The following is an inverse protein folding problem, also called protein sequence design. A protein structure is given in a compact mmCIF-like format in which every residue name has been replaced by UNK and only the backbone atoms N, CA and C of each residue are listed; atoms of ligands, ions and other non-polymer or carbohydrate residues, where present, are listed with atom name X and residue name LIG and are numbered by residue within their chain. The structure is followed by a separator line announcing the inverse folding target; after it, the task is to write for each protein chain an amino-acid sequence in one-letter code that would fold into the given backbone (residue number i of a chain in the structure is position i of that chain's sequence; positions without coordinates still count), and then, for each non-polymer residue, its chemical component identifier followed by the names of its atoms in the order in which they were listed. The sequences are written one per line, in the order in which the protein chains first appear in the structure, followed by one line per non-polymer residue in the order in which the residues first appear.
data_IF_390890199068
#
_entry.id   IF_390890199068
#
_cell.length_a   1.000
_cell.length_b   1.000
_cell.length_c   1.000
_cell.angle_alpha   90.00
_cell.angle_beta   90.00
_cell.angle_gamma   90.00
#
_symmetry.space_group_name_H-M   'P 1'
#
loop_
_entity.id
_entity.type
_entity.pdbx_description
1 polymer ?
#
# COMPACT_ATOMS: atom_id res chain seq x y z
N UNK A 1 27.14 45.79 46.17
CA UNK A 1 27.28 46.55 44.94
C UNK A 1 27.70 46.42 43.84
N UNK A 2 26.87 47.30 42.51
CA UNK A 2 27.25 46.44 40.97
C UNK A 2 26.83 45.23 40.30
N UNK A 3 25.46 45.57 39.93
CA UNK A 3 24.55 45.29 38.88
C UNK A 3 25.47 44.82 37.36
N UNK A 4 24.87 44.02 36.42
CA UNK A 4 24.98 44.33 34.86
C UNK A 4 24.66 42.77 34.43
N UNK A 5 23.51 42.31 34.28
CA UNK A 5 22.85 42.13 32.41
C UNK A 5 23.11 41.41 31.76
N UNK A 6 22.41 40.53 31.32
CA UNK A 6 21.90 39.58 30.06
C UNK A 6 22.93 38.57 29.15
N UNK A 7 22.65 37.79 29.45
CA UNK A 7 22.51 36.30 28.10
C UNK A 7 21.10 35.26 28.43
N UNK A 8 20.29 35.41 27.57
CA UNK A 8 19.54 34.57 27.33
C UNK A 8 20.12 33.59 26.11
N UNK A 9 19.80 32.19 26.44
CA UNK A 9 20.06 30.87 25.87
C UNK A 9 18.62 30.02 26.10
N UNK A 10 17.62 30.43 25.95
CA UNK A 10 16.59 29.45 25.79
C UNK A 10 17.29 28.62 24.60
N UNK A 11 17.33 27.33 25.05
CA UNK A 11 17.66 26.38 23.83
C UNK A 11 16.42 25.22 24.28
N UNK A 12 15.25 25.55 23.07
CA UNK A 12 14.15 24.31 22.89
C UNK A 12 14.52 23.43 21.99
N UNK A 13 15.06 22.03 22.87
CA UNK A 13 15.00 20.62 21.83
C UNK A 13 13.85 20.39 21.99
N UNK A 14 13.30 20.40 20.62
CA UNK A 14 11.63 19.95 20.89
C UNK A 14 11.68 18.50 20.73
N UNK A 15 11.28 18.11 21.50
CA UNK A 15 10.93 16.58 22.28
C UNK A 15 9.94 16.04 21.11
N UNK A 16 11.06 15.31 20.60
CA UNK A 16 10.21 14.04 19.43
C UNK A 16 10.07 12.58 19.99
N UNK A 17 8.49 12.87 20.58
CA UNK A 17 7.68 11.77 20.96
C UNK A 17 7.73 10.63 20.66
N UNK A 18 8.65 9.72 21.67
CA UNK A 18 8.79 8.25 21.10
C UNK A 18 8.06 7.55 21.83
N UNK A 19 6.67 7.17 20.99
CA UNK A 19 5.91 6.31 21.51
C UNK A 19 6.31 4.94 21.08
N UNK A 20 6.11 3.86 22.10
CA UNK A 20 6.06 2.25 22.00
C UNK A 20 4.36 1.97 21.75
N UNK A 21 3.62 1.31 20.59
CA UNK A 21 2.35 1.14 20.97
C UNK A 21 1.95 -0.55 20.25
N UNK A 22 2.02 -1.34 21.07
CA UNK A 22 1.73 -2.94 20.76
C UNK A 22 3.39 -3.69 20.01
N UNK A 23 4.18 -2.80 20.90
CA UNK A 23 5.75 -4.04 20.72
C UNK A 23 6.77 -3.48 19.60
N UNK A 24 5.92 -2.57 18.23
CA UNK A 24 6.33 -1.97 17.18
C UNK A 24 7.33 -0.89 17.31
N UNK A 25 8.95 -0.57 17.36
CA UNK A 25 8.77 0.90 16.99
C UNK A 25 8.58 1.25 15.71
N UNK A 26 7.27 2.47 15.79
CA UNK A 26 6.83 3.42 14.46
C UNK A 26 8.40 4.61 14.45
N UNK A 27 8.94 4.71 13.22
CA UNK A 27 9.62 5.60 12.96
C UNK A 27 9.29 6.33 11.48
N UNK A 28 9.04 7.19 11.45
CA UNK A 28 8.45 7.50 10.14
C UNK A 28 9.14 7.66 8.67
N UNK A 29 10.89 7.32 9.24
CA UNK A 29 11.67 7.46 8.77
C UNK A 29 12.03 5.97 7.66
N UNK A 30 11.50 4.92 8.43
CA UNK A 30 11.00 3.68 7.98
C UNK A 30 10.19 3.24 6.96
N UNK A 31 9.04 3.83 6.89
CA UNK A 31 8.17 4.00 5.85
C UNK A 31 8.43 4.62 4.51
N UNK A 32 10.04 5.67 4.24
CA UNK A 32 9.92 6.19 3.42
C UNK A 32 11.22 5.31 3.12
N UNK A 33 11.87 4.32 3.54
CA UNK A 33 12.82 3.74 3.58
C UNK A 33 11.97 2.13 2.73
N UNK A 34 10.75 1.48 2.86
CA UNK A 34 10.28 0.86 2.32
C UNK A 34 9.61 1.00 0.80
N UNK A 35 8.90 2.37 0.88
CA UNK A 35 8.21 2.52 -0.67
C UNK A 35 8.93 2.74 -1.33
N UNK A 36 10.41 2.64 -1.49
CA UNK A 36 11.27 2.43 -2.62
C UNK A 36 11.54 1.54 -3.57
N UNK A 37 10.99 0.16 -2.81
CA UNK A 37 11.62 -1.41 -3.16
C UNK A 37 10.49 -1.99 -4.15
N UNK A 38 11.28 -2.24 -5.41
CA UNK A 38 10.26 -2.47 -6.30
C UNK A 38 10.71 -4.20 -7.22
N UNK A 39 10.62 -5.06 -7.85
CA UNK A 39 10.59 -6.26 -8.82
C UNK A 39 10.64 -5.94 -9.94
N UNK A 40 11.32 -6.45 -10.49
CA UNK A 40 11.80 -6.30 -12.09
C UNK A 40 12.40 -7.51 -12.48
N UNK A 41 11.56 -7.83 -13.66
CA UNK A 41 11.98 -9.07 -14.45
C UNK A 41 12.63 -8.53 -15.78
N UNK A 42 13.53 -9.55 -16.52
CA UNK A 42 13.97 -8.88 -17.61
C UNK A 42 13.30 -9.20 -18.74
N UNK A 43 13.12 -8.08 -19.91
CA UNK A 43 12.30 -8.04 -20.96
C UNK A 43 11.89 -9.30 -21.81
N UNK A 44 12.87 -10.22 -21.47
CA UNK A 44 12.98 -11.34 -21.81
C UNK A 44 12.71 -12.43 -20.87
N UNK A 45 11.82 -12.37 -19.84
CA UNK A 45 11.19 -12.70 -19.11
C UNK A 45 12.13 -13.29 -17.68
N UNK A 46 11.65 -14.13 -16.75
CA UNK A 46 11.77 -14.31 -15.51
C UNK A 46 13.49 -15.32 -15.24
N UNK A 47 14.56 -14.78 -14.13
CA UNK A 47 15.46 -15.33 -14.33
C UNK A 47 16.40 -15.13 -15.23
N UNK A 48 16.61 -14.22 -16.22
CA UNK A 48 17.24 -13.84 -17.31
C UNK A 48 18.58 -12.69 -16.72
N UNK A 49 18.67 -12.26 -15.92
CA UNK A 49 19.65 -10.99 -15.30
C UNK A 49 20.82 -11.84 -15.17
N UNK A 50 21.61 -11.36 -15.25
CA UNK A 50 23.23 -11.46 -14.70
C UNK A 50 22.75 -9.85 -13.76
N UNK A 51 23.85 -10.13 -12.67
CA UNK A 51 24.06 -9.51 -11.37
C UNK A 51 24.47 -8.00 -12.02
N UNK A 52 25.07 -7.79 -13.39
CA UNK A 52 25.76 -6.92 -14.15
C UNK A 52 24.17 -6.24 -15.06
N UNK A 53 23.42 -6.84 -15.61
CA UNK A 53 22.13 -6.01 -16.25
C UNK A 53 21.41 -6.30 -14.99
N UNK A 54 21.08 -7.08 -13.70
CA UNK A 54 20.40 -6.66 -13.06
C UNK A 54 20.38 -5.04 -12.42
N UNK A 55 21.87 -4.70 -12.05
CA UNK A 55 22.12 -3.28 -11.65
C UNK A 55 22.09 -2.67 -12.48
N UNK A 56 22.21 -2.78 -14.14
CA UNK A 56 21.79 -1.62 -14.97
C UNK A 56 20.33 -1.55 -14.89
N UNK A 57 19.55 -2.44 -14.72
CA UNK A 57 18.19 -2.19 -14.92
C UNK A 57 17.74 -1.32 -14.05
N UNK A 58 17.91 -1.49 -12.78
CA UNK A 58 17.79 -0.59 -11.36
C UNK A 58 18.47 0.71 -11.60
N UNK A 59 19.65 0.89 -12.18
CA UNK A 59 20.34 2.34 -12.47
C UNK A 59 19.58 3.06 -13.53
N UNK A 60 18.95 2.32 -14.32
CA UNK A 60 18.40 2.64 -15.81
C UNK A 60 17.15 4.12 -15.07
N UNK A 61 16.08 2.64 -14.46
CA UNK A 61 15.29 3.34 -13.92
C UNK A 61 15.06 4.20 -12.70
N UNK A 62 16.30 5.05 -12.55
CA UNK A 62 16.61 6.06 -11.57
C UNK A 62 17.41 5.97 -10.05
N UNK A 63 17.15 4.47 -9.83
CA UNK A 63 17.33 3.83 -8.63
C UNK A 63 18.75 3.05 -8.74
N UNK A 64 18.64 1.60 -7.36
CA UNK A 64 19.83 1.11 -7.30
C UNK A 64 19.37 -0.40 -7.09
N UNK A 65 19.95 -1.35 -6.84
CA UNK A 65 19.47 -2.47 -6.17
C UNK A 65 19.33 -2.18 -4.68
N UNK A 66 18.25 -2.89 -4.46
CA UNK A 66 18.12 -3.01 -2.98
C UNK A 66 18.87 -3.37 -2.39
N UNK A 67 19.25 -3.14 -0.85
CA UNK A 67 20.00 -3.94 0.00
C UNK A 67 18.76 -5.00 0.72
N UNK A 68 19.47 -5.86 1.44
CA UNK A 68 19.01 -6.96 2.37
C UNK A 68 17.38 -6.48 3.34
N UNK A 69 18.41 -4.77 4.20
CA UNK A 69 17.29 -4.29 5.03
C UNK A 69 16.28 -3.67 4.53
N UNK A 70 16.42 -2.75 2.93
CA UNK A 70 15.56 -2.21 2.29
C UNK A 70 14.68 -3.45 1.72
N UNK A 71 14.59 -4.89 1.30
CA UNK A 71 13.91 -5.80 0.95
C UNK A 71 13.45 -5.73 2.45
N UNK A 72 13.78 -6.15 3.47
CA UNK A 72 12.97 -6.56 4.63
C UNK A 72 11.92 -5.98 5.26
N UNK A 73 12.59 -4.66 5.11
CA UNK A 73 11.53 -3.44 5.63
C UNK A 73 10.40 -3.20 4.48
N UNK A 74 10.29 -3.29 3.07
CA UNK A 74 9.47 -3.20 2.44
C UNK A 74 8.29 -4.63 2.33
N UNK A 75 8.79 -6.07 3.05
CA UNK A 75 8.12 -7.03 3.27
C UNK A 75 7.55 -6.78 4.74
N UNK A 76 7.76 -6.05 5.78
CA UNK A 76 7.25 -5.94 6.73
C UNK A 76 5.83 -5.13 6.36
N UNK A 77 6.22 -3.84 5.57
CA UNK A 77 4.75 -3.57 5.18
C UNK A 77 4.28 -4.40 4.19
N UNK A 78 3.98 -5.50 3.78
CA UNK A 78 3.07 -6.14 3.45
C UNK A 78 4.07 -6.26 1.78
N UNK A 79 4.96 -6.45 1.06
CA UNK A 79 6.05 -6.38 -0.07
C UNK A 79 6.11 -7.88 -0.15
N UNK A 80 4.95 -8.77 -1.04
CA UNK A 80 5.35 -9.68 -1.55
C UNK A 80 5.87 -10.43 -2.76
N UNK A 81 6.78 -11.24 -3.36
CA UNK A 81 7.36 -11.95 -4.22
C UNK A 81 7.80 -13.09 -4.74
N UNK A 82 7.02 -13.92 -5.33
CA UNK A 82 7.35 -15.40 -5.14
C UNK A 82 8.46 -15.43 -6.49
N UNK A 83 9.73 -14.80 -6.22
CA UNK A 83 10.83 -15.20 -7.14
C UNK A 83 12.30 -14.61 -6.68
N UNK A 84 13.16 -15.24 -6.50
CA UNK A 84 14.51 -15.22 -6.03
C UNK A 84 15.18 -13.88 -7.40
N UNK A 85 15.73 -12.73 -6.46
CA UNK A 85 16.23 -11.85 -7.72
C UNK A 85 17.37 -11.37 -6.71
N UNK A 86 18.10 -10.33 -7.54
CA UNK A 86 19.79 -10.37 -6.90
C UNK A 86 19.76 -8.61 -6.34
N UNK A 87 19.63 -9.04 -5.26
CA UNK A 87 20.06 -7.55 -4.00
C UNK A 87 21.34 -6.78 -4.26
N UNK A 88 21.64 -5.74 -3.52
CA UNK A 88 22.86 -5.09 -3.02
C UNK A 88 24.23 -6.32 -2.48
N UNK A 89 25.57 -5.76 -3.43
CA UNK A 89 26.53 -6.62 -3.00
C UNK A 89 26.56 -8.22 -3.85
N UNK A 90 25.25 -8.50 -4.44
CA UNK A 90 25.43 -10.04 -4.81
C UNK A 90 25.00 -10.92 -4.21
N UNK A 91 24.25 -10.36 -3.35
CA UNK A 91 23.19 -11.53 -2.62
C UNK A 91 22.17 -11.25 -3.31
N UNK A 92 21.56 -12.89 -3.27
CA UNK A 92 20.01 -13.11 -3.77
C UNK A 92 18.91 -13.87 -2.85
N UNK A 93 17.64 -13.59 -2.98
CA UNK A 93 16.79 -13.58 -1.76
C UNK A 93 15.53 -13.17 -2.60
N UNK A 94 14.31 -13.53 -1.67
CA UNK A 94 12.84 -13.30 -1.88
C UNK A 94 12.46 -12.72 -0.81
N UNK A 95 10.92 -11.82 -0.87
CA UNK A 95 10.22 -11.45 0.16
C UNK A 95 9.21 -12.08 0.47
N UNK A 96 8.75 -13.15 1.66
CA UNK A 96 7.59 -13.66 1.80
C UNK A 96 6.47 -13.06 3.73
N UNK A 97 5.84 -12.65 2.54
CA UNK A 97 4.50 -12.16 3.62
C UNK A 97 3.44 -13.28 3.94
N UNK A 98 2.83 -13.48 3.38
CA UNK A 98 2.07 -14.78 2.99
C UNK A 98 2.72 -16.02 2.75
N UNK A 99 3.13 -17.10 3.74
CA UNK A 99 3.80 -18.26 2.95
C UNK A 99 2.59 -19.17 2.28
N UNK A 100 3.17 -19.80 1.37
CA UNK A 100 2.64 -20.99 1.10
C UNK A 100 3.87 -22.20 0.59
N UNK A 101 3.22 -23.82 0.49
CA UNK A 101 4.13 -24.67 0.09
C UNK A 101 5.32 -24.42 -1.05
N UNK A 102 4.02 -23.82 -2.11
CA UNK A 102 4.94 -23.39 -3.46
C UNK A 102 5.78 -21.88 -3.52
N UNK A 103 5.22 -21.15 -2.32
CA UNK A 103 6.51 -19.58 -2.27
C UNK A 103 6.25 -19.36 -0.71
N UNK A 104 7.79 -19.98 -0.52
CA UNK A 104 8.48 -19.67 1.05
C UNK A 104 8.44 -21.29 1.51
N UNK A 105 8.21 -21.93 0.92
CA UNK A 105 8.23 -23.18 2.01
C UNK A 105 7.27 -23.08 3.54
N UNK A 106 6.41 -22.53 3.51
CA UNK A 106 5.56 -22.15 4.73
C UNK A 106 6.30 -21.30 5.44
N UNK A 107 7.47 -20.81 5.18
CA UNK A 107 7.96 -19.90 5.96
C UNK A 107 8.11 -18.32 5.53
N UNK A 108 7.70 -17.36 6.42
CA UNK A 108 7.54 -16.04 6.28
C UNK A 108 9.25 -15.47 6.68
N UNK A 109 9.43 -14.21 6.09
CA UNK A 109 10.89 -13.35 6.39
C UNK A 109 11.33 -13.78 4.70
N UNK A 110 12.69 -13.10 4.45
CA UNK A 110 13.36 -13.14 3.43
C UNK A 110 14.12 -14.66 3.30
N UNK A 111 13.62 -15.23 2.27
CA UNK A 111 13.99 -16.32 1.90
C UNK A 111 15.74 -16.28 0.94
N UNK A 112 16.56 -16.40 2.01
CA UNK A 112 17.81 -15.76 1.70
C UNK A 112 18.94 -17.10 0.90
N UNK A 113 19.54 -16.78 -0.21
CA UNK A 113 20.16 -17.87 -0.92
C UNK A 113 21.72 -17.47 -0.54
N UNK A 114 21.75 -16.36 0.19
CA UNK A 114 23.07 -15.56 0.49
C UNK A 114 23.71 -14.81 -0.91
N UNK A 115 25.39 -14.66 -0.33
CA UNK A 115 26.11 -13.90 -1.63
C UNK A 115 26.12 -14.72 -2.54
N UNK A 116 26.19 -14.85 -3.84
CA UNK A 116 26.38 -15.49 -4.72
C UNK A 116 28.05 -15.24 -5.38
N UNK A 117 29.17 -16.02 -5.48
CA UNK A 117 30.20 -15.96 -5.70
C UNK A 117 30.22 -15.54 -7.83
N UNK A 118 29.32 -16.55 -7.69
CA UNK A 118 29.18 -16.56 -9.70
C UNK A 118 28.58 -15.36 -9.65
N UNK A 119 28.68 -14.20 -10.21
CA UNK A 119 27.94 -12.99 -10.79
C UNK A 119 27.16 -13.16 -12.26
N UNK A 120 27.25 -14.69 -12.93
CA UNK A 120 26.72 -14.69 -14.21
C UNK A 120 26.16 -15.38 -14.06
N UNK A 121 25.43 -15.93 -12.61
CA UNK A 121 24.07 -16.50 -12.20
C UNK A 121 23.03 -15.31 -12.96
N UNK A 122 21.78 -16.33 -13.29
CA UNK A 122 20.89 -15.28 -13.61
C UNK A 122 19.11 -15.68 -12.90
N UNK A 123 19.26 -14.48 -12.27
CA UNK A 123 17.81 -14.16 -11.34
C UNK A 123 16.84 -12.64 -11.73
N UNK A 124 15.58 -12.54 -11.23
CA UNK A 124 15.39 -11.12 -11.32
C UNK A 124 16.08 -10.74 -10.67
N UNK A 125 15.65 -9.16 -10.39
CA UNK A 125 16.22 -8.08 -9.73
C UNK A 125 15.17 -6.99 -8.44
N UNK A 126 15.56 -7.05 -7.76
CA UNK A 126 14.53 -5.98 -6.71
C UNK A 126 15.78 -4.71 -6.80
N UNK A 127 14.75 -3.68 -7.29
CA UNK A 127 15.46 -2.66 -7.69
C UNK A 127 15.03 -1.39 -5.77
N UNK A 128 15.65 -0.43 -5.88
CA UNK A 128 15.57 0.60 -4.55
C UNK A 128 15.64 1.96 -5.10
N UNK A 129 14.40 2.18 -5.14
CA UNK A 129 14.21 4.07 -5.49
C UNK A 129 14.45 5.11 -4.35
N UNK A 130 14.80 5.63 -3.75
CA UNK A 130 14.49 6.26 -2.70
C UNK A 130 13.69 7.95 -3.07
N UNK A 131 13.48 8.04 -4.55
CA UNK A 131 13.04 8.74 -5.18
C UNK A 131 11.31 8.36 -6.15
N UNK A 132 11.87 6.46 -6.22
CA UNK A 132 10.40 6.22 -6.23
C UNK A 132 9.20 7.24 -5.77
N UNK A 133 8.77 7.63 -6.40
CA UNK A 133 7.53 8.10 -6.44
C UNK A 133 5.74 7.27 -6.44
N UNK A 134 6.52 5.76 -6.85
CA UNK A 134 5.62 5.16 -6.53
C UNK A 134 5.17 4.59 -5.17
N UNK A 135 3.67 4.56 -4.68
CA UNK A 135 3.37 4.07 -3.35
C UNK A 135 2.20 3.22 -3.23
N UNK A 136 1.95 2.85 -2.07
CA UNK A 136 0.38 1.89 -2.15
C UNK A 136 1.46 0.02 -1.57
N UNK A 137 0.28 -0.53 -2.10
CA UNK A 137 0.77 -1.79 -2.01
C UNK A 137 -0.62 -2.86 -1.93
N UNK A 138 -0.62 -4.25 -1.73
CA UNK A 138 -2.04 -5.05 -1.52
C UNK A 138 -2.45 -4.80 0.01
N UNK A 139 -3.68 -4.26 0.43
CA UNK A 139 -4.78 -4.37 1.61
C UNK A 139 -5.32 -5.11 2.06
N UNK A 140 -5.26 -6.20 3.17
CA UNK A 140 -6.36 -7.86 3.19
C UNK A 140 -6.87 -6.86 4.98
N UNK A 141 -6.35 -6.64 5.15
CA UNK A 141 -7.04 -5.70 6.53
C UNK A 141 -8.54 -5.77 6.23
N UNK A 142 -9.37 -5.90 7.17
CA UNK A 142 -10.83 -5.61 7.28
C UNK A 142 -11.03 -4.07 7.53
N UNK A 143 -10.19 -3.36 7.98
CA UNK A 143 -10.45 -1.86 8.02
C UNK A 143 -9.11 -1.25 7.76
N UNK A 144 -8.83 -0.37 7.24
CA UNK A 144 -7.57 1.00 7.44
C UNK A 144 -8.24 2.65 6.82
N UNK A 145 -7.14 3.39 7.01
CA UNK A 145 -7.13 4.48 6.42
C UNK A 145 -5.83 4.55 6.04
N UNK A 146 -6.54 5.01 4.34
CA UNK A 146 -5.10 5.14 3.37
C UNK A 146 -5.47 6.73 3.65
N UNK A 147 -3.48 6.91 3.59
CA UNK A 147 -3.69 8.49 3.00
C UNK A 147 -2.78 8.69 1.90
N UNK A 148 -2.74 10.34 1.06
CA UNK A 148 -1.66 10.31 0.64
C UNK A 148 -0.41 10.53 1.13
N UNK A 149 0.47 10.29 0.11
CA UNK A 149 1.97 10.19 0.80
C UNK A 149 1.84 12.03 1.39
N UNK A 150 2.75 11.92 2.53
CA UNK A 150 2.86 13.55 3.51
C UNK A 150 2.20 13.90 3.97
N UNK A 151 0.67 13.40 4.13
CA UNK A 151 -0.43 14.11 4.91
C UNK A 151 0.09 14.19 6.05
N UNK A 152 -0.36 14.93 6.58
CA UNK A 152 -1.30 16.48 6.18
C UNK A 152 -0.27 17.22 5.58
N UNK A 153 0.68 17.23 5.17
CA UNK A 153 0.96 18.04 4.43
C UNK A 153 0.77 17.54 2.67
N UNK A 154 1.16 18.76 1.75
CA UNK A 154 0.93 18.52 0.64
C UNK A 154 1.83 17.65 0.13
N UNK A 155 1.02 16.43 -0.66
CA UNK A 155 1.68 15.80 -1.41
C UNK A 155 2.86 15.99 -2.59
N UNK A 156 3.42 15.72 -3.04
CA UNK A 156 4.75 15.55 -4.31
C UNK A 156 4.12 15.16 -5.63
N UNK A 157 4.61 16.12 -6.08
CA UNK A 157 4.49 16.19 -8.02
C UNK A 157 4.77 14.61 -8.20
N UNK A 158 4.51 14.11 -9.62
CA UNK A 158 4.96 13.09 -10.24
C UNK A 158 4.96 11.72 -9.46
N UNK A 159 4.03 11.79 -8.09
CA UNK A 159 3.60 10.32 -7.44
C UNK A 159 2.51 9.43 -8.21
N UNK A 160 2.71 8.44 -8.13
CA UNK A 160 2.01 7.28 -8.43
C UNK A 160 2.02 5.74 -7.31
N UNK A 161 0.59 6.15 -7.15
CA UNK A 161 -0.02 5.10 -6.00
C UNK A 161 -1.19 4.19 -6.46
N UNK A 162 -1.02 3.22 -6.26
CA UNK A 162 -1.49 2.03 -6.14
C UNK A 162 -2.03 1.17 -4.96
N UNK A 163 -3.27 1.39 -4.94
CA UNK A 163 -3.61 0.28 -3.64
C UNK A 163 -4.63 -0.68 -3.85
N UNK A 164 -4.58 -1.80 -3.19
CA UNK A 164 -5.33 -2.96 -3.92
C UNK A 164 -5.79 -3.33 -2.91
N UNK A 165 -7.38 -3.39 -2.69
CA UNK A 165 -7.55 -3.69 -1.26
C UNK A 165 -8.38 -5.68 -1.92
N UNK A 166 -7.81 -6.39 -0.63
CA UNK A 166 -8.71 -7.64 -0.99
C UNK A 166 -8.90 -8.17 0.15
N UNK A 167 -10.25 -7.78 0.79
CA UNK A 167 -11.19 -8.83 1.76
C UNK A 167 -11.65 -10.03 1.45
N UNK A 168 -12.09 -10.68 2.63
CA UNK A 168 -12.32 -12.33 2.50
C UNK A 168 -13.56 -12.70 1.18
N UNK A 169 -13.52 -13.32 0.82
CA UNK A 169 -14.64 -14.14 -0.50
C UNK A 169 -16.24 -13.89 0.54
N UNK A 170 -17.41 -13.31 0.20
CA UNK A 170 -18.92 -12.88 0.42
C UNK A 170 -18.52 -11.72 1.05
N UNK A 171 -17.27 -11.03 1.67
CA UNK A 171 -17.93 -9.68 1.90
C UNK A 171 -17.39 -8.50 1.06
N UNK A 172 -17.38 -7.62 0.77
CA UNK A 172 -17.55 -6.26 0.36
C UNK A 172 -16.72 -5.34 1.24
N UNK A 173 -15.96 -4.25 0.17
CA UNK A 173 -15.32 -3.14 0.37
C UNK A 173 -16.11 -1.97 0.68
N UNK A 174 -16.35 -1.48 1.75
CA UNK A 174 -17.11 0.09 1.69
C UNK A 174 -16.09 1.31 1.87
N UNK A 175 -16.30 2.50 0.92
CA UNK A 175 -15.44 3.20 1.13
C UNK A 175 -16.51 4.75 1.64
N UNK A 176 -15.02 4.86 2.51
CA UNK A 176 -15.20 6.46 3.18
C UNK A 176 -14.38 7.46 2.88
N UNK A 177 -15.20 8.78 2.44
CA UNK A 177 -13.98 9.45 2.28
C UNK A 177 -13.96 10.34 3.28
N UNK A 178 -13.13 10.84 3.78
CA UNK A 178 -12.83 11.95 5.19
C UNK A 178 -11.88 13.05 4.36
N UNK A 179 -11.25 13.14 3.72
CA UNK A 179 -10.86 14.03 3.69
C UNK A 179 -9.92 14.52 1.76
N UNK A 180 -10.25 15.37 1.62
CA UNK A 180 -9.67 15.61 -0.16
C UNK A 180 -9.06 16.86 -0.75
N UNK A 181 -8.08 17.00 -0.71
CA UNK A 181 -7.76 18.48 -1.55
C UNK A 181 -6.42 18.00 -2.07
N UNK A 182 -7.08 17.85 -3.28
CA UNK A 182 -6.45 17.00 -5.03
C UNK A 182 -6.42 18.53 -6.22
N UNK A 183 -5.46 18.93 -6.89
CA UNK A 183 -5.29 19.88 -7.71
C UNK A 183 -6.45 19.97 -8.65
N UNK A 184 -7.56 21.33 -8.58
CA UNK A 184 -8.26 20.76 -9.55
C UNK A 184 -8.54 21.96 -11.20
N UNK A 185 -9.01 20.62 -11.65
CA UNK A 185 -8.85 21.18 -13.28
C UNK A 185 -10.01 20.33 -14.23
N UNK A 186 -10.49 20.67 -14.91
CA UNK A 186 -11.76 20.77 -15.74
C UNK A 186 -12.47 18.99 -16.15
N UNK A 187 -10.86 17.74 -15.90
CA UNK A 187 -11.19 16.58 -16.26
C UNK A 187 -10.78 16.02 -15.44
N UNK A 188 -10.27 16.57 -14.28
CA UNK A 188 -9.07 15.85 -13.43
C UNK A 188 -7.95 15.31 -14.24
N UNK A 189 -7.35 16.36 -14.98
CA UNK A 189 -6.34 15.31 -16.27
C UNK A 189 -4.74 15.42 -15.34
N UNK A 190 -4.77 16.64 -15.02
CA UNK A 190 -3.33 16.78 -13.96
C UNK A 190 -3.23 16.15 -12.78
N UNK A 191 -3.78 16.42 -11.80
CA UNK A 191 -4.01 15.27 -10.55
C UNK A 191 -5.35 14.77 -10.16
N UNK A 192 -5.26 13.40 -10.05
CA UNK A 192 -6.08 12.60 -9.57
C UNK A 192 -6.45 11.33 -8.80
N UNK A 193 -6.96 11.02 -8.36
CA UNK A 193 -7.80 9.82 -7.96
C UNK A 193 -8.73 9.05 -8.02
N UNK A 194 -8.47 7.80 -8.82
CA UNK A 194 -9.33 6.74 -9.18
C UNK A 194 -9.87 5.65 -8.68
N UNK A 195 -10.52 5.34 -8.40
CA UNK A 195 -11.16 3.76 -7.70
C UNK A 195 -11.96 3.12 -9.17
N UNK A 196 -11.42 1.67 -9.27
CA UNK A 196 -12.09 0.57 -9.74
C UNK A 196 -12.42 -0.79 -8.75
N UNK A 197 -13.86 -0.70 -9.36
CA UNK A 197 -14.47 -1.85 -8.45
C UNK A 197 -13.46 -3.17 -8.94
N UNK A 198 -12.72 -2.99 -9.02
CA UNK A 198 -11.60 -4.35 -9.91
C UNK A 198 -10.50 -4.69 -9.17
N UNK A 199 -9.52 -6.02 -9.07
CA UNK A 199 -7.85 -5.49 -8.84
C UNK A 199 -7.37 -5.51 -9.56
N UNK A 200 -7.20 -4.30 -10.27
CA UNK A 200 -6.87 -4.08 -11.82
C UNK A 200 -7.01 -2.47 -12.24
N UNK A 201 -6.38 -2.20 -12.80
CA UNK A 201 -6.49 -0.65 -13.27
C UNK A 201 -7.50 -0.37 -14.54
N UNK A 202 -7.93 -1.41 -15.04
CA UNK A 202 -8.49 -1.81 -16.30
C UNK A 202 -9.69 -1.80 -16.63
N UNK A 203 -10.50 -2.52 -15.32
CA UNK A 203 -11.94 -3.01 -15.89
C UNK A 203 -12.55 -1.84 -13.83
N UNK A 204 -14.10 -1.69 -14.48
CA UNK A 204 -14.60 -1.06 -13.49
C UNK A 204 -14.84 -0.34 -12.91
N UNK A 205 -13.56 1.08 -13.59
CA UNK A 205 -13.44 2.43 -13.17
C UNK A 205 -14.78 2.75 -12.20
N UNK A 206 -14.89 3.59 -11.19
CA UNK A 206 -15.82 4.33 -10.65
C UNK A 206 -16.23 5.24 -10.94
N UNK A 207 -15.22 6.23 -10.46
CA UNK A 207 -14.90 7.52 -10.38
C UNK A 207 -13.32 7.97 -10.38
N UNK A 208 -13.47 8.92 -11.37
CA UNK A 208 -11.70 9.89 -10.85
C UNK A 208 -12.23 11.10 -10.17
N UNK A 209 -11.91 11.41 -9.01
CA UNK A 209 -11.90 12.28 -8.46
C UNK A 209 -10.65 13.57 -7.86
N UNK A 210 -10.32 14.87 -8.01
CA UNK A 210 -9.70 15.88 -7.99
C UNK A 210 -10.42 16.99 -7.07
N UNK A 211 -9.41 18.02 -7.02
CA UNK A 211 -10.56 19.14 -5.75
C UNK A 211 -10.46 18.84 -4.86
N UNK A 212 -11.40 19.42 -3.48
CA UNK A 212 -12.01 19.59 -2.48
C UNK A 212 -13.23 19.36 -2.25
N UNK A 213 -14.04 18.78 -3.40
CA UNK A 213 -15.42 18.15 -2.57
C UNK A 213 -15.68 16.88 -2.70
N UNK A 214 -15.51 16.70 -1.15
CA UNK A 214 -15.71 15.48 -0.79
C UNK A 214 -17.01 14.32 -1.71
N UNK A 215 -16.31 13.06 -2.03
CA UNK A 215 -17.29 12.09 -3.27
C UNK A 215 -18.47 11.33 -2.00
N UNK A 216 -19.44 10.62 -2.37
CA UNK A 216 -20.34 10.10 -1.90
C UNK A 216 -19.60 8.78 -1.36
N UNK A 217 -19.67 7.89 -0.63
CA UNK A 217 -19.28 6.57 -0.24
C UNK A 217 -19.66 5.27 -1.14
N UNK A 218 -18.80 4.76 -1.24
CA UNK A 218 -19.37 3.83 -2.29
C UNK A 218 -18.82 2.08 -1.88
N UNK A 219 -19.53 1.13 -2.19
CA UNK A 219 -19.63 -0.06 -2.03
C UNK A 219 -19.52 -0.85 -3.47
N UNK A 220 -18.10 -1.35 -3.41
CA UNK A 220 -18.11 -2.60 -4.32
C UNK A 220 -18.66 -3.39 -4.70
N UNK A 221 -18.71 -4.65 -5.82
CA UNK A 221 -19.92 -4.96 -5.95
C UNK A 221 -19.01 -6.33 -5.86
N UNK A 222 -17.63 -6.94 -5.50
CA UNK A 222 -16.96 -7.79 -5.21
C UNK A 222 -16.03 -7.55 -3.83
N UNK A 223 -15.11 -8.74 -3.30
CA UNK A 223 -14.49 -8.34 -2.16
C UNK A 223 -12.82 -7.91 -2.73
N UNK A 224 -12.70 -6.74 -3.96
CA UNK A 224 -11.50 -6.29 -4.09
C UNK A 224 -11.96 -5.36 -4.64
N UNK A 225 -10.98 -4.10 -4.78
CA UNK A 225 -11.19 -2.72 -5.23
C UNK A 225 -9.71 -2.51 -5.37
N UNK A 226 -9.71 -1.39 -6.45
CA UNK A 226 -8.06 -0.57 -6.42
C UNK A 226 -8.30 0.86 -6.61
N UNK A 227 -7.12 0.96 -5.70
CA UNK A 227 -7.59 3.07 -5.99
C UNK A 227 -6.10 3.18 -5.96
N UNK A 228 -5.96 4.38 -7.22
CA UNK A 228 -4.50 5.14 -7.93
C UNK A 228 -4.51 6.06 -7.66
N UNK A 229 -3.28 7.43 -7.20
CA UNK A 229 -3.37 8.57 -7.18
C UNK A 229 -2.41 8.74 -8.00
N UNK A 230 -2.45 9.46 -8.78
CA UNK A 230 -1.32 10.46 -9.61
C UNK A 230 -1.21 12.23 -9.80
N UNK A 231 0.18 12.27 -9.90
CA UNK A 231 0.02 13.33 -9.97
C UNK A 231 1.15 13.87 -11.14
N UNK A 232 1.36 15.10 -11.11
CA UNK A 232 1.51 15.71 -12.36
C UNK A 232 3.03 16.51 -11.97
N UNK A 233 3.52 17.53 -12.62
CA UNK A 233 4.73 17.90 -12.55
C UNK A 233 5.21 18.96 -11.55
N UNK A 234 3.27 19.31 -11.56
CA UNK A 234 3.31 20.63 -10.60
C UNK A 234 2.09 20.99 -10.02
N UNK A 235 2.21 21.93 -8.74
CA UNK A 235 1.14 21.56 -8.28
C UNK A 235 0.83 21.08 -7.44
N UNK A 236 0.14 20.90 -6.36
CA UNK A 236 -0.02 20.04 -5.27
C UNK A 236 -1.24 20.32 -4.37
N UNK A 237 -2.27 20.03 -3.63
CA UNK A 237 -3.24 19.91 -2.58
C UNK A 237 -2.66 19.12 -1.11
N UNK A 238 -3.63 19.96 -0.43
CA UNK A 238 -3.42 18.78 1.18
C UNK A 238 -3.63 17.39 0.55
N UNK A 239 -3.99 17.05 -0.06
CA UNK A 239 -3.75 15.15 -0.47
C UNK A 239 -5.07 14.97 -0.30
N UNK A 240 -5.31 13.84 0.77
CA UNK A 240 -6.42 12.72 0.71
C UNK A 240 -6.24 11.85 2.54
N UNK A 241 -7.70 11.67 2.63
CA UNK A 241 -7.86 10.39 3.43
C UNK A 241 -9.03 9.59 3.29
N UNK A 242 -8.95 8.38 3.16
CA UNK A 242 -9.80 7.57 2.62
C UNK A 242 -9.75 6.32 3.59
N UNK A 243 -11.47 5.91 4.56
CA UNK A 243 -11.82 4.44 5.19
C UNK A 243 -11.84 3.97 4.30
N UNK A 244 -11.05 2.77 4.60
CA UNK A 244 -12.22 1.28 3.47
C UNK A 244 -12.64 0.35 4.57
N UNK A 245 -13.17 -0.09 4.97
CA UNK A 245 -13.97 -0.92 6.00
C UNK A 245 -15.01 -2.52 4.98
N UNK A 246 -14.08 -3.61 5.31
CA UNK A 246 -14.93 -5.04 5.34
C UNK A 246 -16.34 -4.92 5.77
N UNK A 247 -17.13 -5.33 4.60
CA UNK A 247 -18.50 -5.32 5.29
C UNK A 247 -18.97 -6.81 4.48
N UNK A 248 -20.15 -7.34 5.79
CA UNK A 248 -20.39 -8.89 5.32
C UNK A 248 -22.02 -8.33 5.07
N UNK A 249 -21.88 -9.36 3.79
CA UNK A 249 -23.45 -9.32 3.46
C UNK A 249 -24.19 -9.78 3.85
N UNK A 250 -25.40 -9.80 4.47
CA UNK A 250 -26.58 -10.27 4.88
C UNK A 250 -27.04 -11.10 4.42
N UNK A 251 -26.86 -12.60 5.19
CA UNK A 251 -27.64 -13.98 4.50
C UNK A 251 -28.71 -13.52 3.99
N UNK A 252 -28.95 -14.08 3.18
CA UNK A 252 -30.63 -14.30 2.78
C UNK A 252 -30.56 -15.54 4.36
N UNK A 253 -32.06 -14.89 4.96
CA UNK A 253 -32.30 -15.32 6.09
C UNK A 253 -33.48 -16.42 5.25
N UNK A 254 -33.63 -17.84 4.99
CA UNK A 254 -34.10 -18.92 4.52
C UNK A 254 -35.00 -18.83 5.88
N UNK A 255 -36.17 -18.37 6.29
CA UNK A 255 -37.42 -18.10 6.66
C UNK A 255 -38.16 -19.12 6.19
N UNK A 256 -38.20 -20.68 6.52
CA UNK A 256 -38.90 -21.49 6.57
C UNK A 256 -39.83 -21.88 7.44
N UNK A 257 -41.05 -20.92 6.50
CA UNK A 257 -42.41 -20.85 7.34
C UNK A 257 -42.86 -22.24 7.94
N UNK A 258 -42.87 -22.59 8.91
CA UNK A 258 -43.62 -23.66 9.85
C UNK A 258 -44.55 -22.81 10.57
N UNK A 259 -45.56 -21.89 9.68
CA UNK A 259 -46.97 -22.41 10.58
C UNK A 259 -47.38 -23.48 11.03
N UNK A 260 -47.18 -23.85 12.55
CA UNK A 260 -47.89 -24.57 13.44
C UNK A 260 -49.32 -24.90 12.95
N UNK A 261 -50.17 -25.67 12.38
CA UNK A 261 -51.62 -25.40 12.70
C UNK A 261 -51.93 -25.49 14.59
N UNK A 262 -52.39 -24.32 14.99
CA UNK A 262 -53.70 -24.48 16.08
C UNK A 262 -55.40 -24.48 15.62
N UNK A 263 -55.71 -25.01 16.11
CA UNK A 263 -57.45 -25.43 15.87
C UNK A 263 -57.83 -24.47 16.79
N UNK A 264 -58.87 -23.34 16.79
CA UNK A 264 -60.33 -22.98 17.15
C UNK A 264 -61.25 -23.57 17.23
N UNK A 265 -62.27 -24.39 18.23
CA UNK A 265 -63.11 -24.83 18.18
C UNK A 265 -64.04 -23.48 18.82
N UNK A 266 -65.19 -23.45 17.99
CA UNK A 266 -66.00 -23.24 18.21
C UNK A 266 -66.86 -22.11 19.19
N UNK A 267 -68.03 -21.01 19.51
CA UNK A 267 -68.66 -21.04 19.40
C UNK A 267 -69.54 -19.84 19.27
N UNK A 268 -70.61 -19.82 19.02
CA UNK A 268 -71.92 -18.82 19.01
C UNK A 268 -71.91 -17.68 17.37
N UNK A 269 -73.22 -17.67 16.55
CA UNK A 269 -74.58 -17.92 17.32
C UNK A 269 -74.99 -18.37 15.59
#
# INVERSE_FOLDING_TARGET
MKTVIFLVLVFLEETFGWGFKNGVLHNSIWLEQAAGVYHRESRNGKYKLTYREAKAVCEYEGGRLATYEQLEAARQIGFHVCAAGWLHKGRVGYPIVKPTFNCGFGKKGIIDYGFRLNKSERWDTYCYNPHSKECGGVLTEPERIIKSPGYPNNYENDQICYWHIRVNYGQRVFIEFLDIDIEEDIDCLSDYFEIYDSYDDIHGLVGRYCGYELPDSIISTGNVMTLKFLTDRSVSGGGFQIKYTAIDLPSKQSDGANASSEAYNEFEY
#
